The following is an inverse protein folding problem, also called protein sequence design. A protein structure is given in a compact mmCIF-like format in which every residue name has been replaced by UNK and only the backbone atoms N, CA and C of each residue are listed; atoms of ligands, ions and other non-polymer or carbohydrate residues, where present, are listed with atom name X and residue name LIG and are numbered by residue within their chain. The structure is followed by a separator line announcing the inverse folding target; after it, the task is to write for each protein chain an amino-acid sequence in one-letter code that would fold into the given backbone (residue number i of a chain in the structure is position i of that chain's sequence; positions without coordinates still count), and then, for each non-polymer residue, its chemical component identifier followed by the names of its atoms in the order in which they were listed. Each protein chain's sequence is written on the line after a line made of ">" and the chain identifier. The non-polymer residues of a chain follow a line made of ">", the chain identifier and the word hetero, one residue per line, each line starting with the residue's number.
data_IF_280799838230
#
_entry.id   IF_280799838230
#
_cell.length_a   1.000
_cell.length_b   1.000
_cell.length_c   1.000
_cell.angle_alpha   90.00
_cell.angle_beta   90.00
_cell.angle_gamma   90.00
#
_symmetry.space_group_name_H-M   'P 1'
#
loop_
_entity.id
_entity.type
_entity.pdbx_description
1 polymer ?
#
# COMPACT_ATOMS: atom_id res chain seq x y z
N UNK A 1 10.28 -31.90 -35.85
CA UNK A 1 9.71 -31.17 -35.38
C UNK A 1 8.92 -30.90 -34.28
N UNK A 2 9.98 -30.54 -32.98
CA UNK A 2 9.21 -30.58 -31.83
C UNK A 2 8.68 -28.67 -31.87
N UNK A 3 7.32 -29.66 -31.57
CA UNK A 3 6.27 -28.31 -31.09
C UNK A 3 6.01 -27.76 -30.28
N UNK A 4 7.09 -26.70 -30.25
CA UNK A 4 7.14 -26.19 -28.97
C UNK A 4 5.16 -25.46 -28.54
N UNK A 5 4.77 -25.87 -27.23
CA UNK A 5 3.99 -25.44 -27.23
C UNK A 5 3.76 -23.95 -26.38
N UNK A 6 3.14 -23.04 -26.94
CA UNK A 6 3.49 -21.30 -25.48
C UNK A 6 2.47 -21.77 -25.00
N UNK A 7 1.61 -22.39 -24.42
CA UNK A 7 0.79 -22.40 -23.48
C UNK A 7 1.20 -22.61 -22.49
N UNK A 8 2.03 -23.06 -22.10
CA UNK A 8 3.05 -23.45 -21.21
C UNK A 8 3.56 -21.80 -20.30
N UNK A 9 4.01 -20.71 -21.43
CA UNK A 9 4.60 -19.57 -21.03
C UNK A 9 3.50 -18.79 -20.13
N UNK A 10 2.47 -18.64 -21.06
CA UNK A 10 0.99 -18.15 -20.42
C UNK A 10 0.72 -18.59 -18.38
N UNK A 11 0.67 -19.66 -18.79
CA UNK A 11 -0.31 -20.38 -17.28
C UNK A 11 0.69 -19.87 -16.30
N UNK A 12 2.67 -20.00 -16.86
CA UNK A 12 3.23 -19.73 -15.67
C UNK A 12 3.25 -18.71 -15.20
N UNK A 13 2.99 -17.38 -16.04
CA UNK A 13 3.11 -16.27 -15.64
C UNK A 13 1.52 -15.49 -15.17
N UNK A 14 1.04 -16.32 -15.02
CA UNK A 14 -0.54 -15.89 -14.44
C UNK A 14 -0.20 -16.90 -12.90
N UNK A 15 0.38 -17.90 -13.13
CA UNK A 15 0.65 -18.96 -11.52
C UNK A 15 1.47 -17.58 -10.45
N UNK A 16 2.93 -17.05 -11.05
CA UNK A 16 3.80 -16.12 -10.22
C UNK A 16 3.15 -14.81 -10.07
N UNK A 17 2.44 -14.66 -10.82
CA UNK A 17 1.26 -13.56 -9.94
C UNK A 17 0.28 -13.97 -9.04
N UNK A 18 -0.36 -14.45 -9.01
CA UNK A 18 -1.38 -14.90 -7.89
C UNK A 18 0.00 -15.30 -6.94
N UNK A 19 1.02 -16.06 -7.25
CA UNK A 19 1.66 -16.60 -6.13
C UNK A 19 2.53 -15.29 -5.37
N UNK A 20 2.94 -14.33 -6.20
CA UNK A 20 3.07 -12.52 -5.86
C UNK A 20 2.32 -11.96 -5.17
N UNK A 21 0.51 -12.11 -5.03
CA UNK A 21 -0.55 -11.85 -4.39
C UNK A 21 0.16 -12.53 -2.97
N UNK A 22 0.00 -14.08 -3.16
CA UNK A 22 -0.11 -14.74 -1.62
C UNK A 22 1.46 -14.40 -0.86
N UNK A 23 2.32 -14.27 -1.75
CA UNK A 23 3.62 -13.51 -1.32
C UNK A 23 4.06 -12.14 -0.29
N UNK A 24 2.63 -11.34 -0.62
CA UNK A 24 2.66 -10.16 -0.37
C UNK A 24 1.97 -10.32 0.99
N UNK A 25 2.63 -9.25 2.09
CA UNK A 25 2.99 -9.98 3.23
C UNK A 25 1.30 -9.04 3.45
N UNK A 26 0.49 -9.42 4.72
CA UNK A 26 -0.65 -8.63 5.71
C UNK A 26 0.14 -7.48 6.05
N UNK A 27 1.51 -7.20 5.91
CA UNK A 27 2.16 -6.41 6.34
C UNK A 27 2.68 -5.08 5.70
N UNK A 28 2.74 -5.76 4.32
CA UNK A 28 2.76 -4.94 2.75
C UNK A 28 1.74 -4.06 2.58
N UNK A 29 0.69 -4.33 2.66
CA UNK A 29 -1.01 -3.91 2.82
C UNK A 29 -1.14 -2.73 3.87
N UNK A 30 -0.82 -3.26 4.85
CA UNK A 30 -0.43 -2.22 6.18
C UNK A 30 0.28 -0.94 5.77
N UNK A 31 1.23 -1.02 5.30
CA UNK A 31 2.49 -0.20 5.02
C UNK A 31 1.65 0.57 4.01
N UNK A 32 1.31 -0.09 2.62
CA UNK A 32 0.56 0.53 2.07
C UNK A 32 -0.38 1.64 2.33
N UNK A 33 -1.37 1.39 2.79
CA UNK A 33 -1.93 1.81 3.64
C UNK A 33 -1.84 3.23 4.52
N UNK A 34 -0.87 3.03 5.51
CA UNK A 34 -0.23 4.22 6.03
C UNK A 34 0.50 5.10 4.95
N UNK A 35 1.29 4.63 3.93
CA UNK A 35 1.52 5.46 2.68
C UNK A 35 0.57 6.32 2.23
N UNK A 36 -0.26 5.97 1.62
CA UNK A 36 -1.45 6.40 1.18
C UNK A 36 -2.38 7.74 1.93
N UNK A 37 -2.34 7.07 3.53
CA UNK A 37 -3.16 8.19 4.42
C UNK A 37 -2.40 9.31 4.23
N UNK A 38 -0.95 9.03 4.81
CA UNK A 38 0.43 10.25 4.73
C UNK A 38 0.04 11.15 3.65
N UNK A 39 0.23 10.67 1.81
CA UNK A 39 -0.30 11.38 0.95
C UNK A 39 -1.29 12.04 1.26
N UNK A 40 -2.56 11.23 1.05
CA UNK A 40 -3.76 11.85 1.50
C UNK A 40 -3.95 13.17 2.24
N UNK A 41 -3.24 13.44 3.31
CA UNK A 41 -3.00 14.16 4.71
C UNK A 41 -2.38 15.48 4.00
N UNK A 42 -1.31 15.26 3.05
CA UNK A 42 -0.21 15.87 2.78
C UNK A 42 -1.02 16.52 1.30
N UNK A 43 -2.29 15.99 0.96
CA UNK A 43 -2.49 16.72 -0.45
C UNK A 43 -3.85 17.51 0.02
N UNK A 44 -4.19 17.53 1.68
CA UNK A 44 -4.88 18.75 2.09
C UNK A 44 -4.57 20.11 2.39
N UNK A 45 -5.08 21.02 2.22
CA UNK A 45 -5.13 22.45 2.71
C UNK A 45 -4.71 22.53 4.39
N UNK A 46 -3.86 23.32 4.86
CA UNK A 46 -2.96 23.61 6.20
C UNK A 46 -4.66 24.16 6.75
N UNK A 47 -5.73 24.71 6.44
CA UNK A 47 -7.14 24.76 6.68
C UNK A 47 -7.44 23.70 7.47
N UNK A 48 -7.63 22.82 6.41
CA UNK A 48 -8.70 21.39 6.68
C UNK A 48 -7.91 20.56 7.95
N UNK A 49 -6.34 20.56 7.34
CA UNK A 49 -5.67 19.86 8.67
C UNK A 49 -5.52 20.13 9.92
N UNK A 50 -5.56 21.92 10.44
CA UNK A 50 -6.34 22.37 11.11
C UNK A 50 -7.54 22.30 12.54
N UNK A 51 -8.87 22.23 11.16
CA UNK A 51 -9.51 21.74 11.04
C UNK A 51 -9.93 20.11 12.26
N UNK A 52 -9.09 19.21 11.37
CA UNK A 52 -8.75 18.27 12.43
C UNK A 52 -7.95 17.99 13.45
N UNK A 53 -7.25 19.44 13.98
CA UNK A 53 -5.85 19.25 15.30
C UNK A 53 -4.58 18.27 14.65
N UNK A 54 -4.63 18.58 13.15
CA UNK A 54 -3.61 18.34 12.82
C UNK A 54 -2.52 19.11 12.30
N UNK A 55 -1.20 19.57 13.09
CA UNK A 55 -0.44 20.54 12.20
C UNK A 55 0.63 19.67 10.89
N UNK A 56 1.00 20.17 9.60
CA UNK A 56 1.35 19.52 8.89
C UNK A 56 2.60 18.72 8.65
N UNK A 57 3.45 19.18 10.25
CA UNK A 57 4.65 18.34 10.73
C UNK A 57 4.05 17.77 11.54
N UNK A 58 3.41 17.55 11.87
CA UNK A 58 2.45 16.34 12.93
C UNK A 58 1.89 15.46 12.01
N UNK A 59 1.65 15.48 10.27
CA UNK A 59 0.89 13.78 10.10
C UNK A 59 1.63 13.07 10.40
N UNK A 60 3.15 12.75 10.01
CA UNK A 60 3.57 11.28 10.42
C UNK A 60 3.53 11.20 11.99
N UNK A 61 3.72 11.65 12.85
CA UNK A 61 3.14 11.35 14.43
C UNK A 61 1.87 10.88 14.50
N UNK A 62 0.95 11.65 13.93
CA UNK A 62 -0.39 11.34 13.79
C UNK A 62 -0.76 10.09 12.90
N UNK A 63 -0.28 9.67 11.93
CA UNK A 63 -0.51 8.72 10.99
C UNK A 63 -0.02 7.10 11.95
N UNK A 64 1.47 6.99 12.14
CA UNK A 64 1.99 6.21 12.54
C UNK A 64 1.93 5.83 14.38
N UNK A 65 1.40 6.99 15.02
CA UNK A 65 0.90 7.55 16.60
C UNK A 65 -0.42 6.83 17.18
N UNK A 66 -1.23 6.54 16.06
CA UNK A 66 -2.91 6.84 16.72
C UNK A 66 -2.61 4.73 16.46
N UNK A 67 -1.39 4.50 16.07
CA UNK A 67 -1.32 2.52 16.40
C UNK A 67 -0.96 2.08 17.65
N UNK A 68 -0.40 2.97 18.32
CA UNK A 68 -0.04 2.66 19.80
C UNK A 68 -1.56 2.78 20.68
N UNK A 69 -2.30 2.57 20.78
CA UNK A 69 -3.57 2.64 21.86
C UNK A 69 -4.46 1.62 21.66
N UNK A 70 -4.13 0.62 20.63
CA UNK A 70 -4.77 -0.56 19.66
C UNK A 70 -4.47 -2.28 20.37
#
# INVERSE_FOLDING_TARGET
>A
MAYFDQSYLLERRNLRQRFAKLLQTPFDDRQQALANEVVRLRAMSDADLAARGIARENILFHVFGARRQA
#
